data_IF_809196961681
#
_entry.id   IF_809196961681
#
_cell.length_a   1.000
_cell.length_b   1.000
_cell.length_c   1.000
_cell.angle_alpha   90.00
_cell.angle_beta   90.00
_cell.angle_gamma   90.00
#
_symmetry.space_group_name_H-M   'P 1'
#
loop_
_entity.id
_entity.type
_entity.pdbx_description
1 polymer ?
#
# COMPACT_ATOMS: atom_id res chain seq x y z
N UNK A 1 -6.48 -15.91 7.78
CA UNK A 1 -5.43 -15.73 8.61
C UNK A 1 -5.57 -15.41 10.17
N UNK A 2 -4.54 -16.53 10.76
CA UNK A 2 -4.78 -16.05 12.30
C UNK A 2 -3.46 -14.89 12.79
N UNK A 3 -3.99 -14.40 13.99
CA UNK A 3 -3.35 -13.30 14.44
C UNK A 3 -2.62 -14.36 15.93
N UNK A 4 -1.57 -13.99 15.93
CA UNK A 4 -0.78 -14.66 16.76
C UNK A 4 -0.23 -13.85 17.39
N UNK A 5 -0.99 -14.14 19.18
CA UNK A 5 -0.30 -13.03 20.37
C UNK A 5 0.96 -13.84 20.74
N UNK A 6 1.73 -13.11 21.28
CA UNK A 6 2.79 -13.53 22.04
C UNK A 6 3.10 -14.05 23.47
N UNK A 7 3.58 -14.57 23.86
CA UNK A 7 3.47 -14.92 25.46
C UNK A 7 4.10 -13.48 26.07
N UNK A 8 3.49 -13.40 27.07
CA UNK A 8 4.15 -11.97 27.96
C UNK A 8 5.24 -12.15 29.34
N UNK A 9 6.07 -12.91 28.51
CA UNK A 9 7.25 -13.51 29.44
C UNK A 9 8.65 -12.07 29.23
N UNK A 10 8.57 -11.13 28.33
CA UNK A 10 8.82 -9.83 28.60
C UNK A 10 8.22 -8.62 28.39
N UNK A 11 8.80 -7.55 29.23
CA UNK A 11 8.37 -6.06 28.43
C UNK A 11 7.73 -5.90 26.84
N UNK A 12 9.15 -6.29 26.12
CA UNK A 12 9.18 -6.39 24.98
C UNK A 12 8.35 -7.59 24.01
N UNK A 13 7.80 -8.67 24.81
CA UNK A 13 6.61 -9.71 24.06
C UNK A 13 5.55 -9.16 24.73
N UNK A 14 5.17 -8.73 26.04
CA UNK A 14 3.62 -8.51 25.93
C UNK A 14 2.69 -8.03 25.56
N UNK A 15 2.80 -7.09 24.64
CA UNK A 15 1.94 -6.60 23.22
C UNK A 15 2.08 -6.86 22.77
N UNK A 16 2.75 -7.98 21.94
CA UNK A 16 3.13 -7.88 20.48
C UNK A 16 2.05 -8.97 19.66
N UNK A 17 1.41 -8.59 18.69
CA UNK A 17 0.28 -9.14 18.44
C UNK A 17 1.03 -9.52 16.53
N UNK A 18 1.32 -10.49 16.19
CA UNK A 18 1.66 -10.52 15.03
C UNK A 18 0.76 -11.41 13.81
N UNK A 19 1.19 -10.98 13.02
CA UNK A 19 0.52 -12.32 11.84
C UNK A 19 0.94 -13.72 11.35
N UNK A 20 0.01 -15.23 11.30
CA UNK A 20 0.81 -15.52 11.05
C UNK A 20 1.38 -15.83 9.86
N UNK A 21 2.13 -16.38 9.09
CA UNK A 21 3.06 -16.11 8.06
C UNK A 21 3.54 -17.98 7.52
N UNK A 22 3.18 -18.84 8.39
CA UNK A 22 3.01 -20.35 8.09
C UNK A 22 3.09 -20.18 6.62
N UNK A 23 1.67 -20.20 6.03
CA UNK A 23 1.56 -20.47 4.79
C UNK A 23 2.39 -19.69 3.68
N UNK A 24 3.37 -19.17 4.03
CA UNK A 24 3.96 -17.88 3.03
C UNK A 24 5.53 -19.01 3.08
N UNK A 25 5.98 -18.53 1.81
CA UNK A 25 7.58 -18.95 1.56
C UNK A 25 8.92 -18.90 2.66
N UNK A 26 9.24 -19.88 3.15
CA UNK A 26 10.34 -19.50 4.07
C UNK A 26 11.95 -19.18 3.72
N UNK A 27 12.10 -19.37 2.16
CA UNK A 27 12.95 -19.20 1.25
C UNK A 27 13.53 -17.91 1.30
N UNK A 28 14.89 -17.62 0.41
CA UNK A 28 14.90 -16.29 -0.45
C UNK A 28 14.30 -15.74 -1.09
N UNK A 29 14.09 -14.64 -1.82
CA UNK A 29 13.45 -14.00 -3.25
C UNK A 29 14.40 -15.13 -4.32
N UNK A 30 13.37 -14.69 -5.30
CA UNK A 30 14.20 -14.82 -7.02
C UNK A 30 14.95 -13.93 -7.20
N UNK A 31 16.66 -14.28 -6.91
CA UNK A 31 17.47 -13.27 -6.98
C UNK A 31 17.12 -12.22 -8.19
N UNK A 32 17.14 -13.09 -9.55
CA UNK A 32 16.81 -12.23 -10.84
C UNK A 32 15.93 -10.43 -10.79
N UNK A 33 14.95 -11.18 -10.25
CA UNK A 33 13.60 -9.89 -9.85
C UNK A 33 14.21 -9.26 -8.46
N UNK A 34 15.11 -9.09 -8.22
CA UNK A 34 15.80 -8.43 -6.66
C UNK A 34 16.48 -7.29 -7.14
N UNK A 35 16.45 -6.25 -6.72
CA UNK A 35 17.23 -5.00 -6.85
C UNK A 35 17.56 -4.34 -5.45
N UNK A 36 19.17 -4.05 -5.08
CA UNK A 36 19.21 -3.50 -3.98
C UNK A 36 18.91 -1.87 -3.81
N UNK A 37 18.30 -1.88 -2.37
CA UNK A 37 17.45 -0.53 -2.23
C UNK A 37 18.83 -0.09 -1.48
N UNK A 38 19.29 1.30 -2.12
CA UNK A 38 20.34 2.01 -1.08
C UNK A 38 19.21 2.80 0.37
N UNK A 39 19.29 3.17 1.06
CA UNK A 39 18.86 3.97 2.31
C UNK A 39 19.45 5.65 2.56
N UNK A 40 18.62 6.67 2.02
CA UNK A 40 18.63 7.75 2.13
C UNK A 40 18.63 8.84 3.50
N UNK A 41 18.00 7.43 4.45
CA UNK A 41 17.53 8.00 5.82
C UNK A 41 17.05 9.40 5.72
N UNK A 42 16.14 9.73 4.35
CA UNK A 42 15.28 10.85 4.36
C UNK A 42 16.29 11.88 3.65
N UNK A 43 17.46 11.64 3.62
CA UNK A 43 17.93 13.57 2.70
C UNK A 43 17.72 13.43 1.71
N UNK A 44 18.52 14.43 0.64
CA UNK A 44 18.52 14.39 -0.29
C UNK A 44 20.05 14.88 -0.98
N UNK A 45 20.32 15.03 -2.10
CA UNK A 45 21.51 15.13 -2.85
C UNK A 45 22.84 15.87 -2.17
N UNK A 46 21.77 17.28 -1.24
CA UNK A 46 22.94 17.94 -0.81
C UNK A 46 22.87 17.35 0.94
N UNK A 47 22.69 16.26 1.30
CA UNK A 47 22.14 15.57 2.90
C UNK A 47 21.89 16.27 3.35
N UNK A 48 20.60 17.25 3.06
CA UNK A 48 19.97 17.96 4.01
C UNK A 48 18.96 16.87 4.30
N UNK A 49 18.58 16.89 5.65
CA UNK A 49 16.58 15.98 5.69
C UNK A 49 15.42 16.64 4.92
N UNK A 50 15.02 16.29 4.16
CA UNK A 50 13.30 16.72 3.58
C UNK A 50 12.69 15.70 4.03
N UNK A 51 12.65 14.73 3.95
CA UNK A 51 11.47 13.82 4.71
C UNK A 51 12.32 13.26 6.47
N UNK A 52 11.36 14.14 7.53
CA UNK A 52 11.85 13.52 8.43
C UNK A 52 11.20 12.43 9.25
N UNK A 53 11.71 11.54 10.10
CA UNK A 53 11.15 10.44 10.64
C UNK A 53 11.58 9.23 10.14
N UNK A 54 12.60 9.45 8.76
CA UNK A 54 13.04 8.48 8.61
C UNK A 54 14.80 7.69 8.54
N UNK A 55 15.24 7.03 8.93
CA UNK A 55 15.96 5.99 8.62
C UNK A 55 16.70 5.16 9.30
N UNK A 56 17.73 4.41 9.47
CA UNK A 56 18.11 3.35 10.05
C UNK A 56 17.16 1.92 9.02
N UNK A 57 16.85 1.05 10.27
CA UNK A 57 16.30 -0.09 9.49
C UNK A 57 16.71 -1.64 9.41
N UNK A 58 16.09 -2.56 8.92
CA UNK A 58 17.01 -3.65 8.45
C UNK A 58 17.25 -3.39 6.93
N UNK A 59 18.35 -4.36 6.52
CA UNK A 59 18.82 -4.27 5.98
C UNK A 59 17.38 -5.28 4.45
N UNK A 60 17.19 -4.45 3.44
CA UNK A 60 16.42 -5.47 2.67
C UNK A 60 16.31 -5.28 0.77
N UNK A 61 15.98 -5.78 0.37
CA UNK A 61 16.40 -6.22 -1.52
C UNK A 61 14.87 -5.73 -2.21
N UNK A 62 14.32 -4.57 -2.80
CA UNK A 62 13.51 -4.76 -3.88
C UNK A 62 13.02 -5.57 -4.77
N UNK A 63 11.70 -6.06 -4.44
CA UNK A 63 11.34 -6.80 -5.72
C UNK A 63 10.68 -6.34 -6.93
N UNK A 64 11.07 -6.24 -7.76
CA UNK A 64 10.63 -6.23 -9.07
C UNK A 64 8.87 -6.58 -8.91
N UNK A 65 7.98 -5.97 -9.33
CA UNK A 65 7.08 -6.28 -9.39
C UNK A 65 6.10 -5.72 -10.66
N UNK A 66 5.24 -6.33 -11.18
CA UNK A 66 4.64 -6.49 -12.49
C UNK A 66 3.36 -5.82 -12.25
N UNK A 67 3.16 -4.69 -12.09
CA UNK A 67 2.13 -3.79 -12.02
C UNK A 67 1.31 -3.43 -13.25
N UNK A 68 2.18 -3.92 -14.98
CA UNK A 68 1.18 -3.27 -16.02
C UNK A 68 0.20 -4.68 -16.25
N UNK A 69 0.92 -5.91 -15.62
CA UNK A 69 0.34 -7.34 -16.26
C UNK A 69 0.15 -7.31 -18.03
N UNK A 70 1.12 -7.08 -18.44
CA UNK A 70 0.69 -7.02 -19.99
C UNK A 70 1.12 -8.24 -20.40
N UNK A 71 1.19 -9.51 -20.01
CA UNK A 71 1.65 -10.65 -20.56
C UNK A 71 0.12 -11.30 -20.82
N UNK A 72 -0.32 -10.54 -22.04
CA UNK A 72 -1.29 -11.10 -22.13
C UNK A 72 -1.89 -12.71 -22.87
N UNK A 73 -2.68 -13.91 -23.02
CA UNK A 73 -3.08 -14.89 -23.68
C UNK A 73 -1.95 -15.64 -22.88
N UNK A 74 -1.14 -15.18 -22.38
CA UNK A 74 -0.17 -16.38 -21.64
C UNK A 74 -0.66 -16.99 -20.64
N UNK A 75 -0.57 -18.24 -20.34
CA UNK A 75 -0.48 -19.50 -19.05
C UNK A 75 0.23 -18.72 -17.86
N UNK A 76 0.19 -18.54 -16.60
CA UNK A 76 0.97 -18.67 -15.71
C UNK A 76 0.49 -19.52 -14.43
N UNK A 77 1.44 -19.81 -14.10
CA UNK A 77 1.04 -21.01 -12.61
C UNK A 77 1.93 -20.08 -11.68
N UNK A 78 1.27 -20.19 -10.33
CA UNK A 78 1.91 -19.39 -8.92
C UNK A 78 2.47 -20.46 -8.25
N UNK A 79 4.00 -20.32 -8.44
CA UNK A 79 5.34 -20.97 -7.98
C UNK A 79 4.89 -21.14 -6.33
N UNK A 80 5.00 -20.02 -5.43
CA UNK A 80 4.86 -19.52 -4.27
C UNK A 80 4.20 -18.21 -3.64
N UNK A 81 3.80 -17.87 -2.81
CA UNK A 81 3.38 -16.48 -2.33
C UNK A 81 4.90 -16.36 -1.28
N UNK A 82 5.11 -15.09 -1.00
CA UNK A 82 5.98 -14.35 -0.25
C UNK A 82 5.80 -13.09 0.76
N UNK A 83 6.50 -12.87 1.54
CA UNK A 83 6.73 -11.68 2.09
C UNK A 83 7.42 -10.65 1.46
N UNK A 84 6.79 -9.77 1.21
CA UNK A 84 8.03 -8.50 0.98
C UNK A 84 7.91 -7.72 1.96
N UNK A 85 8.99 -7.55 2.32
CA UNK A 85 9.55 -6.35 3.19
C UNK A 85 9.41 -4.89 2.92
N UNK A 86 9.19 -4.95 1.26
CA UNK A 86 9.14 -2.74 1.09
C UNK A 86 7.42 -2.65 0.98
N UNK A 87 6.19 -3.60 1.18
CA UNK A 87 5.15 -3.59 0.84
C UNK A 87 3.92 -4.52 2.17
N UNK A 88 2.89 -3.95 2.32
CA UNK A 88 2.08 -4.41 3.26
C UNK A 88 1.13 -6.03 3.05
N UNK A 89 0.31 -5.73 1.73
CA UNK A 89 0.54 -7.45 1.02
C UNK A 89 1.65 -7.95 0.40
N UNK A 90 1.14 -9.44 0.06
CA UNK A 90 1.98 -10.01 -0.30
C UNK A 90 1.97 -10.34 -1.73
N UNK A 91 3.24 -11.17 -2.05
CA UNK A 91 3.74 -11.11 -3.35
C UNK A 91 3.42 -12.51 -3.67
N UNK A 92 2.87 -12.89 -5.20
CA UNK A 92 3.18 -14.51 -5.62
C UNK A 92 4.62 -14.17 -6.81
N UNK A 93 5.03 -15.32 -6.68
CA UNK A 93 6.13 -15.52 -8.19
C UNK A 93 5.49 -16.66 -8.66
N UNK A 94 5.01 -16.13 -9.97
CA UNK A 94 4.06 -16.78 -11.42
C UNK A 94 5.61 -17.24 -12.35
N UNK A 95 5.00 -18.17 -13.02
CA UNK A 95 6.28 -19.05 -13.55
C UNK A 95 4.73 -19.33 -14.87
N UNK A 96 5.65 -18.39 -16.01
CA UNK A 96 4.81 -18.37 -17.13
C UNK A 96 5.08 -19.86 -18.25
N UNK A 97 4.25 -20.10 -18.93
CA UNK A 97 4.80 -21.10 -20.26
C UNK A 97 6.07 -20.86 -20.98
N UNK A 98 6.07 -19.89 -21.06
CA UNK A 98 7.26 -19.73 -21.87
C UNK A 98 8.41 -19.29 -20.69
N UNK A 99 8.60 -19.92 -20.20
CA UNK A 99 9.83 -19.76 -18.86
C UNK A 99 9.81 -18.67 -17.99
N UNK A 100 8.97 -17.65 -18.43
CA UNK A 100 9.12 -16.02 -17.61
C UNK A 100 9.16 -16.18 -16.32
N UNK A 101 9.53 -15.44 -15.49
CA UNK A 101 8.99 -15.82 -14.22
C UNK A 101 9.15 -14.21 -13.81
N UNK A 102 7.55 -13.72 -13.14
CA UNK A 102 7.09 -12.85 -12.59
C UNK A 102 6.73 -12.62 -11.19
N UNK A 103 7.00 -11.52 -10.21
CA UNK A 103 6.33 -11.81 -9.26
C UNK A 103 5.09 -10.17 -9.86
N UNK A 104 4.01 -10.63 -9.12
CA UNK A 104 2.50 -9.88 -9.06
C UNK A 104 2.47 -9.98 -7.52
N UNK A 105 1.36 -8.68 -7.36
CA UNK A 105 0.82 -8.48 -6.25
C UNK A 105 -0.32 -9.60 -5.98
N UNK A 106 0.05 -10.27 -5.02
CA UNK A 106 -1.16 -11.76 -4.34
C UNK A 106 -2.42 -11.47 -4.04
N UNK A 107 -3.12 -12.01 -4.91
CA UNK A 107 -4.84 -11.51 -4.24
C UNK A 107 -4.93 -12.97 -2.99
N UNK A 108 -5.99 -11.94 -2.36
CA UNK A 108 -6.79 -13.01 -1.16
C UNK A 108 -7.29 -14.56 -2.23
N UNK A 109 -7.08 -15.33 -1.12
CA UNK A 109 -7.18 -16.99 -1.52
C UNK A 109 -6.96 -17.32 -2.48
N UNK A 110 -5.67 -16.59 -3.21
CA UNK A 110 -5.30 -17.85 -4.51
C UNK A 110 -3.58 -18.00 -3.61
N UNK A 111 -3.16 -19.36 -4.26
CA UNK A 111 -2.45 -20.79 -3.44
C UNK A 111 -1.47 -21.16 -4.27
N UNK A 112 -0.48 -21.76 -4.14
CA UNK A 112 0.45 -22.58 -5.12
C UNK A 112 -0.08 -23.44 -5.88
N UNK A 113 0.44 -23.24 -7.21
CA UNK A 113 -0.34 -24.21 -8.21
C UNK A 113 -1.58 -23.47 -8.86
N UNK A 114 -2.24 -22.51 -8.38
CA UNK A 114 -3.14 -21.95 -8.85
C UNK A 114 -2.64 -21.36 -10.29
N UNK A 115 -3.69 -21.23 -11.44
CA UNK A 115 -3.26 -20.67 -12.65
C UNK A 115 -3.55 -19.22 -12.55
N UNK A 116 -3.17 -18.24 -13.27
CA UNK A 116 -3.24 -17.21 -13.76
C UNK A 116 -2.99 -16.59 -14.97
N UNK A 117 -4.05 -15.63 -15.50
CA UNK A 117 -3.97 -15.22 -17.30
C UNK A 117 -4.09 -13.76 -16.88
N UNK A 118 -3.69 -13.15 -18.07
CA UNK A 118 -3.90 -11.51 -18.12
C UNK A 118 -4.50 -11.46 -20.15
N UNK A 119 -5.04 -10.58 -20.00
CA UNK A 119 -5.58 -10.67 -21.54
C UNK A 119 -7.26 -10.25 -21.36
N UNK A 120 -8.43 -10.53 -22.85
CA UNK A 120 -9.77 -10.06 -23.30
C UNK A 120 -9.87 -11.11 -22.71
N UNK A 121 -9.48 -12.30 -22.42
CA UNK A 121 -9.94 -13.90 -23.13
C UNK A 121 -9.73 -14.83 -21.63
N UNK A 122 -9.38 -13.83 -20.33
CA UNK A 122 -8.91 -14.42 -18.98
C UNK A 122 -9.98 -14.57 -18.55
N UNK A 123 -10.66 -15.86 -17.56
CA UNK A 123 -11.70 -15.96 -16.98
C UNK A 123 -11.45 -15.03 -15.59
N UNK A 124 -13.16 -15.20 -15.17
CA UNK A 124 -13.28 -13.78 -14.13
C UNK A 124 -12.83 -14.82 -12.57
N UNK A 125 -11.38 -14.62 -12.39
CA UNK A 125 -10.93 -15.62 -11.34
C UNK A 125 -10.12 -14.42 -10.56
N UNK A 126 -10.47 -14.83 -9.22
CA UNK A 126 -8.94 -13.86 -8.39
C UNK A 126 -7.79 -14.00 -9.01
N UNK A 127 -7.17 -13.27 -9.02
CA UNK A 127 -5.62 -12.80 -9.39
C UNK A 127 -5.38 -12.48 -11.16
N UNK A 128 -6.60 -12.94 -12.08
CA UNK A 128 -6.51 -12.44 -12.89
C UNK A 128 -6.65 -10.92 -13.65
N UNK A 129 -5.68 -10.93 -14.81
CA UNK A 129 -5.87 -8.74 -14.99
C UNK A 129 -6.23 -9.00 -16.39
N UNK A 130 -7.51 -7.80 -16.35
CA UNK A 130 -7.67 -7.57 -18.10
C UNK A 130 -8.04 -5.78 -17.83
N UNK A 131 -8.78 -5.57 -18.92
CA UNK A 131 -9.45 -4.03 -19.08
C UNK A 131 -10.76 -4.23 -18.36
N UNK A 132 -10.94 -2.75 -17.66
CA UNK A 132 -12.04 -2.77 -17.37
C UNK A 132 -13.41 -2.63 -17.82
N UNK A 133 -13.24 -3.20 -19.16
CA UNK A 133 -14.14 -2.89 -20.43
C UNK A 133 -14.54 -4.54 -20.19
N UNK A 134 -13.75 -5.40 -20.19
CA UNK A 134 -14.22 -6.92 -20.09
C UNK A 134 -14.43 -7.26 -18.31
N UNK A 135 -14.23 -6.48 -17.08
CA UNK A 135 -14.82 -6.98 -16.05
C UNK A 135 -15.92 -6.83 -16.08
N UNK A 136 -17.21 -7.65 -14.96
CA UNK A 136 -18.55 -7.34 -15.10
C UNK A 136 -18.61 -5.84 -13.94
N UNK A 137 -19.39 -5.28 -13.95
CA UNK A 137 -19.85 -4.06 -13.17
C UNK A 137 -20.15 -5.21 -11.83
N UNK A 138 -20.14 -4.31 -10.75
CA UNK A 138 -20.30 -5.29 -9.16
C UNK A 138 -18.87 -5.73 -9.07
N UNK A 139 -17.99 -5.99 -9.77
CA UNK A 139 -17.03 -6.79 -9.54
C UNK A 139 -16.15 -6.51 -8.00
N UNK A 140 -15.21 -6.59 -7.76
CA UNK A 140 -13.98 -6.39 -6.84
C UNK A 140 -12.61 -6.18 -7.16
N UNK A 141 -11.85 -5.57 -7.34
CA UNK A 141 -11.06 -5.85 -7.97
C UNK A 141 -9.73 -4.89 -7.68
N UNK A 142 -8.47 -5.01 -7.46
CA UNK A 142 -7.26 -4.34 -6.98
C UNK A 142 -6.16 -3.93 -7.97
N UNK A 143 -4.92 -3.16 -7.95
CA UNK A 143 -4.41 -3.01 -8.43
C UNK A 143 -4.50 -2.48 -9.89
N UNK A 144 -5.65 -1.41 -9.63
CA UNK A 144 -6.19 -0.90 -11.02
C UNK A 144 -5.42 0.33 -10.95
N UNK A 145 -4.96 0.46 -12.54
CA UNK A 145 -4.66 2.16 -13.06
C UNK A 145 -5.03 3.15 -12.98
N UNK A 146 -4.64 4.32 -13.24
CA UNK A 146 -5.31 5.71 -13.28
C UNK A 146 -5.12 5.74 -14.77
N UNK A 147 -4.52 5.58 -15.68
CA UNK A 147 -3.97 6.02 -17.12
C UNK A 147 -3.70 4.55 -17.70
N UNK A 148 -4.38 4.33 -19.11
CA UNK A 148 -3.92 3.06 -19.75
C UNK A 148 -2.52 2.49 -19.93
N UNK A 149 -1.56 1.62 -19.76
CA UNK A 149 -0.87 1.02 -20.08
C UNK A 149 0.45 1.08 -18.24
N UNK A 150 -0.41 2.03 -17.82
CA UNK A 150 0.83 2.99 -17.03
C UNK A 150 1.21 1.92 -15.88
N UNK A 151 0.35 1.04 -15.87
CA UNK A 151 0.42 0.13 -14.20
C UNK A 151 -0.55 0.26 -13.16
N UNK A 152 -0.79 -0.27 -12.41
CA UNK A 152 -1.80 -0.67 -11.27
C UNK A 152 -0.93 0.35 -10.38
N UNK A 153 -1.88 1.42 -9.77
CA UNK A 153 -1.40 2.45 -9.01
C UNK A 153 -2.65 2.22 -7.89
N UNK A 154 -3.82 2.11 -7.91
CA UNK A 154 -5.19 1.80 -7.16
C UNK A 154 -4.78 0.55 -6.41
N UNK A 155 -5.44 0.42 -4.98
CA UNK A 155 -5.61 -0.65 -4.20
C UNK A 155 -4.38 -1.76 -4.43
N UNK A 156 -3.40 -1.12 -3.96
CA UNK A 156 -2.15 -1.72 -4.08
C UNK A 156 -1.62 -2.47 -2.24
N UNK A 157 -2.05 -1.85 -1.38
CA UNK A 157 -1.90 -2.32 -0.06
C UNK A 157 -2.48 -3.49 0.40
N UNK A 158 -2.24 -4.16 1.65
CA UNK A 158 -3.07 -5.01 2.74
C UNK A 158 -4.24 -4.71 2.67
N UNK A 159 -5.27 -5.76 2.12
CA UNK A 159 -6.53 -5.86 2.21
C UNK A 159 -7.19 -4.57 1.60
N UNK A 160 -6.90 -3.92 0.47
CA UNK A 160 -7.41 -2.86 0.17
C UNK A 160 -7.91 -3.82 -1.20
N UNK A 161 -9.32 -3.43 -1.68
CA UNK A 161 -10.11 -3.37 -2.93
C UNK A 161 -10.45 -1.93 -3.02
N UNK A 162 -11.32 -2.54 -4.40
CA UNK A 162 -12.00 -1.54 -4.89
C UNK A 162 -13.50 -1.91 -6.30
N UNK A 163 -14.13 -0.88 -5.65
CA UNK A 163 -15.70 -1.67 -6.24
C UNK A 163 -15.85 -1.49 -7.71
N UNK A 164 -16.08 -1.89 -8.32
CA UNK A 164 -16.09 -1.36 -9.79
C UNK A 164 -18.14 -0.87 -9.90
N UNK A 165 -18.63 -0.13 -9.83
CA UNK A 165 -20.04 -0.05 -9.51
C UNK A 165 -20.32 0.55 -11.18
N UNK A 166 -19.97 1.30 -11.80
CA UNK A 166 -20.49 1.49 -12.97
C UNK A 166 -20.21 1.47 -14.40
N UNK A 167 -20.27 1.41 -15.58
CA UNK A 167 -19.39 1.78 -16.87
C UNK A 167 -20.71 3.09 -17.98
N UNK A 168 -19.91 3.55 -18.15
CA UNK A 168 -20.59 4.82 -18.91
C UNK A 168 -19.49 5.57 -20.18
N UNK A 169 -20.04 5.23 -21.25
CA UNK A 169 -19.04 5.62 -22.56
C UNK A 169 -17.61 4.99 -22.19
N UNK A 170 -16.83 5.80 -22.16
CA UNK A 170 -15.23 5.15 -21.93
C UNK A 170 -14.66 5.33 -20.48
N UNK A 171 -15.92 6.05 -19.81
CA UNK A 171 -15.28 5.47 -18.28
C UNK A 171 -15.68 4.48 -17.78
N UNK A 172 -14.81 4.00 -16.50
CA UNK A 172 -15.49 3.04 -15.48
C UNK A 172 -15.43 3.79 -14.07
N UNK A 173 -16.68 3.59 -13.54
CA UNK A 173 -16.65 4.28 -12.61
C UNK A 173 -16.31 3.35 -11.08
N UNK A 174 -15.28 3.65 -10.60
CA UNK A 174 -14.94 2.94 -9.52
C UNK A 174 -14.87 3.56 -8.01
N UNK A 175 -15.46 3.38 -7.14
CA UNK A 175 -15.18 3.45 -5.66
C UNK A 175 -14.50 2.86 -4.87
N UNK A 176 -13.03 3.41 -4.06
CA UNK A 176 -12.52 3.43 -3.17
C UNK A 176 -12.75 2.49 -1.70
N UNK A 177 -12.04 2.15 -1.13
CA UNK A 177 -12.45 1.49 0.42
C UNK A 177 -12.38 2.97 1.16
N UNK A 178 -12.01 3.95 0.63
CA UNK A 178 -11.82 5.55 1.56
C UNK A 178 -13.61 6.05 1.16
N UNK A 179 -13.87 5.69 0.23
CA UNK A 179 -15.89 5.90 0.03
C UNK A 179 -15.68 7.08 -1.03
N UNK A 180 -14.43 7.30 -1.48
CA UNK A 180 -14.07 8.29 -2.98
C UNK A 180 -14.67 7.47 -3.66
N UNK A 181 -15.72 7.94 -5.11
CA UNK A 181 -16.20 7.81 -6.05
C UNK A 181 -15.42 8.53 -7.11
N UNK A 182 -14.36 7.83 -7.79
CA UNK A 182 -13.80 8.22 -8.77
C UNK A 182 -14.33 7.33 -10.51
N UNK A 183 -13.64 7.88 -11.49
CA UNK A 183 -14.05 7.91 -13.23
C UNK A 183 -12.39 7.34 -13.08
N UNK A 184 -12.34 6.56 -14.65
CA UNK A 184 -11.48 5.53 -14.91
C UNK A 184 -11.55 5.44 -16.12
N UNK A 185 -10.52 5.74 -17.23
CA UNK A 185 -11.14 5.31 -18.52
C UNK A 185 -11.02 3.83 -18.69
N UNK A 186 -11.28 3.56 -19.63
CA UNK A 186 -12.32 2.00 -19.79
C UNK A 186 -11.29 0.83 -20.15
N UNK A 187 -10.06 1.41 -20.97
CA UNK A 187 -9.09 0.70 -21.32
C UNK A 187 -8.01 0.30 -20.13
N UNK A 188 -7.99 1.20 -19.06
CA UNK A 188 -7.22 0.82 -17.86
C UNK A 188 -7.44 -0.66 -17.58
N UNK A 189 -6.46 -1.02 -16.89
CA UNK A 189 -6.34 -2.55 -16.25
C UNK A 189 -6.88 -2.44 -14.67
N UNK A 190 -7.08 -3.98 -14.63
CA UNK A 190 -7.24 -4.18 -13.01
C UNK A 190 -6.71 -5.65 -12.95
N UNK A 191 -6.99 -5.74 -11.72
CA UNK A 191 -6.84 -7.39 -11.74
C UNK A 191 -8.14 -7.39 -10.33
N UNK A 192 -8.56 -8.91 -10.66
CA UNK A 192 -9.93 -9.37 -9.92
C UNK A 192 -9.40 -9.46 -8.61
N UNK A 193 -10.42 -9.77 -8.06
CA UNK A 193 -10.39 -9.68 -6.43
C UNK A 193 -9.79 -8.72 -5.38
N UNK A 194 -9.18 -9.03 -4.48
CA UNK A 194 -9.04 -7.90 -3.33
C UNK A 194 -7.51 -8.55 -2.96
N UNK A 195 -6.80 -7.38 -2.17
CA UNK A 195 -5.14 -7.81 -2.16
C UNK A 195 -5.34 -8.62 -0.86
N UNK A 196 -4.51 -9.79 -0.64
CA UNK A 196 -3.81 -10.19 0.45
C UNK A 196 -3.96 -9.36 2.08
N UNK A 197 -3.11 -10.24 2.89
CA UNK A 197 -2.93 -9.25 4.07
C UNK A 197 -3.92 -8.92 4.78
N UNK A 198 -5.34 -8.84 4.93
CA UNK A 198 -5.95 -7.93 5.12
C UNK A 198 -6.47 -7.88 6.90
N UNK A 199 -5.90 -8.39 7.51
CA UNK A 199 -5.23 -8.32 8.91
C UNK A 199 -4.30 -8.08 9.45
N UNK A 200 -3.34 -7.25 8.16
CA UNK A 200 -2.46 -6.47 8.48
C UNK A 200 -2.37 -5.36 9.68
N UNK A 201 -3.29 -4.16 9.68
CA UNK A 201 -3.83 -3.48 10.70
C UNK A 201 -3.62 -3.73 11.95
N UNK A 202 -4.23 -4.58 12.02
CA UNK A 202 -4.27 -5.47 13.60
C UNK A 202 -3.33 -5.72 14.36
N UNK A 203 -1.80 -5.94 13.48
CA UNK A 203 -0.92 -6.07 14.28
C UNK A 203 -0.20 -5.09 15.19
N UNK A 204 0.07 -5.56 16.10
CA UNK A 204 0.85 -4.86 16.90
C UNK A 204 2.15 -4.72 17.36
N UNK A 205 3.24 -3.70 17.15
CA UNK A 205 4.71 -3.76 17.22
C UNK A 205 5.43 -4.48 18.95
N UNK A 206 4.68 -4.00 19.90
CA UNK A 206 4.63 -3.87 21.38
C UNK A 206 5.76 -3.35 22.01
N UNK A 207 6.96 -2.96 20.99
CA UNK A 207 8.26 -1.59 21.47
C UNK A 207 8.35 -1.22 20.59
N UNK A 208 8.90 0.13 20.32
CA UNK A 208 9.52 1.28 19.50
C UNK A 208 10.26 0.18 19.08
N UNK A 209 11.79 -0.24 19.56
CA UNK A 209 12.66 -0.79 17.90
C UNK A 209 12.06 -1.54 17.27
N UNK A 210 10.57 -2.16 17.46
CA UNK A 210 10.25 -2.70 16.32
C UNK A 210 9.50 -1.77 15.04
N UNK A 211 9.64 -0.33 15.01
CA UNK A 211 9.48 0.50 14.39
C UNK A 211 10.58 1.19 14.16
N UNK A 212 11.54 0.90 14.95
CA UNK A 212 13.06 1.60 14.56
C UNK A 212 13.35 0.29 13.17
N UNK A 213 13.32 -0.80 13.24
CA UNK A 213 13.55 -1.89 12.61
C UNK A 213 12.60 -1.54 10.70
N UNK A 214 12.28 -0.64 10.80
CA UNK A 214 11.48 -0.65 10.18
C UNK A 214 11.79 0.77 8.96
N UNK A 215 12.98 1.25 10.16
CA UNK A 215 13.67 2.87 9.34
C UNK A 215 12.47 3.94 10.04
N UNK A 216 11.57 3.33 10.81
CA UNK A 216 10.79 5.00 11.41
C UNK A 216 11.90 5.28 12.81
N UNK A 217 12.09 7.05 12.56
CA UNK A 217 12.81 7.49 13.64
C UNK A 217 11.52 8.03 14.12
N UNK A 218 11.88 8.23 16.07
CA UNK A 218 11.09 8.93 16.45
C UNK A 218 10.69 10.02 16.77
N UNK A 219 9.20 10.43 16.93
CA UNK A 219 8.51 11.34 16.31
C UNK A 219 8.64 12.44 17.56
N UNK A 220 9.25 13.48 17.54
CA UNK A 220 8.99 14.47 18.87
C UNK A 220 7.79 15.59 18.60
N UNK A 221 6.82 15.76 19.78
CA UNK A 221 6.24 16.76 19.35
C UNK A 221 6.06 18.35 18.97
N UNK A 222 5.62 18.96 19.06
CA UNK A 222 5.47 20.56 18.22
C UNK A 222 5.56 20.67 19.92
N UNK A 223 4.82 20.63 20.72
CA UNK A 223 4.78 21.07 22.08
C UNK A 223 6.29 21.05 22.93
N UNK A 224 6.55 19.77 22.97
CA UNK A 224 8.24 19.69 23.54
C UNK A 224 9.53 20.44 22.94
N UNK A 225 8.74 20.87 21.83
CA UNK A 225 10.34 21.84 20.93
C UNK A 225 10.55 23.30 21.22
N UNK A 226 11.33 23.83 21.07
CA UNK A 226 11.50 25.46 21.10
C UNK A 226 10.75 26.35 20.24
N UNK A 227 10.21 27.05 20.52
CA UNK A 227 9.66 28.89 19.74
C UNK A 227 10.18 28.60 18.03
N UNK A 228 11.30 28.67 18.03
CA UNK A 228 11.86 28.48 16.65
C UNK A 228 12.21 27.09 15.82
N UNK A 229 11.39 25.93 16.28
CA UNK A 229 11.10 24.70 16.00
C UNK A 229 10.07 24.37 15.67
N UNK A 230 8.82 25.07 16.08
CA UNK A 230 7.40 24.60 16.07
C UNK A 230 6.96 26.34 16.32
N UNK A 231 5.81 26.21 15.57
CA UNK A 231 4.75 27.19 16.31
C UNK A 231 3.93 27.22 17.78
N UNK A 232 4.04 25.27 17.82
CA UNK A 232 3.60 24.69 19.44
C UNK A 232 4.61 25.46 20.66
N UNK A 233 5.82 25.56 20.31
CA UNK A 233 7.25 25.35 21.22
C UNK A 233 6.97 26.53 22.32
N UNK A 234 8.08 26.50 22.94
CA UNK A 234 8.01 27.40 24.15
C UNK A 234 6.98 26.76 25.19
N UNK A 235 7.12 28.00 26.33
CA UNK A 235 6.81 28.12 27.84
C UNK A 235 7.41 27.17 29.04
N UNK A 236 6.77 27.31 30.24
CA UNK A 236 7.49 26.48 31.06
C UNK A 236 6.21 25.41 31.33
N UNK A 237 7.02 24.29 31.85
CA UNK A 237 5.89 23.18 32.25
C UNK A 237 5.31 22.55 31.39
N UNK A 238 3.82 21.90 31.39
CA UNK A 238 3.20 21.50 30.73
C UNK A 238 2.77 22.74 29.63
N UNK A 239 3.00 23.41 29.24
CA UNK A 239 2.19 24.53 28.35
C UNK A 239 1.27 23.99 27.31
N UNK A 240 0.03 24.87 26.85
CA UNK A 240 -0.75 24.19 25.43
C UNK A 240 0.16 25.37 24.69
N UNK A 241 -0.93 24.72 23.48
CA UNK A 241 -0.28 25.29 22.12
C UNK A 241 0.14 26.19 21.78
N UNK A 242 -1.19 27.77 22.52
CA UNK A 242 -1.12 28.68 22.60
C UNK A 242 -1.63 29.47 21.06
N UNK A 243 -2.25 28.08 20.29
CA UNK A 243 -2.65 29.02 18.98
C UNK A 243 -4.19 28.54 18.61
N UNK A 244 -5.04 29.35 18.11
CA UNK A 244 -6.82 29.00 17.72
C UNK A 244 -6.77 27.91 17.55
N UNK A 245 -5.74 27.39 16.47
CA UNK A 245 -5.72 25.77 15.49
C UNK A 245 -4.29 25.17 16.20
N UNK A 246 -4.64 23.92 16.42
CA UNK A 246 -3.34 23.37 15.91
C UNK A 246 -2.43 23.47 14.66
N UNK A 247 -1.59 23.55 14.42
CA UNK A 247 -0.83 23.97 13.41
C UNK A 247 0.32 22.82 12.73
N UNK A 248 1.07 22.41 11.71
CA UNK A 248 2.16 22.23 11.53
C UNK A 248 3.57 22.81 11.54
N UNK A 249 4.76 22.25 11.46
CA UNK A 249 5.71 22.96 11.68
C UNK A 249 6.10 24.12 10.48
N UNK A 250 5.01 24.74 9.78
CA UNK A 250 5.28 25.60 8.63
C UNK A 250 4.06 26.31 8.74
N UNK A 251 3.07 26.08 9.57
CA UNK A 251 1.52 26.97 10.52
C UNK A 251 0.49 27.13 9.95
N UNK A 252 0.87 25.43 9.14
CA UNK A 252 -0.53 25.02 8.46
C UNK A 252 -1.77 24.72 9.27
N UNK A 253 -2.66 24.93 8.99
CA UNK A 253 -3.54 24.46 9.63
C UNK A 253 -3.98 22.73 9.68
N UNK A 254 -3.75 21.96 10.74
CA UNK A 254 -3.89 20.34 10.69
C UNK A 254 -4.95 19.79 10.82
N UNK A 255 -6.26 20.57 10.92
CA UNK A 255 -7.46 20.06 11.25
C UNK A 255 -8.31 20.98 9.47
N UNK A 256 -9.26 20.43 8.89
CA UNK A 256 -10.41 21.20 8.72
C UNK A 256 -9.32 21.59 7.25
N UNK A 257 -8.42 22.11 6.83
CA UNK A 257 -7.81 22.86 5.77
C UNK A 257 -7.54 20.98 4.58
N UNK A 258 -8.10 22.13 3.28
CA UNK A 258 -8.26 20.60 2.65
C UNK A 258 -6.61 20.95 1.44
N UNK A 259 -5.82 19.80 1.82
CA UNK A 259 -4.80 19.91 1.34
C UNK A 259 -4.34 19.19 0.01
N UNK A 260 -5.31 18.74 -0.49
CA UNK A 260 -5.25 18.50 -1.85
C UNK A 260 -4.75 19.70 -2.83
N UNK A 261 -3.51 19.46 -3.39
CA UNK A 261 -2.57 20.66 -4.25
C UNK A 261 -2.60 20.05 -5.77
N UNK A 262 -2.84 18.98 -6.67
CA UNK A 262 -3.25 18.30 -7.71
C UNK A 262 -5.14 18.48 -8.37
N UNK A 263 -5.03 20.00 -8.67
CA UNK A 263 -6.60 20.18 -9.32
C UNK A 263 -6.57 19.82 -10.63
N UNK A 264 -5.85 19.07 -11.54
CA UNK A 264 -6.24 18.72 -12.91
C UNK A 264 -6.90 17.69 -13.23
N UNK A 265 -6.85 16.46 -11.49
CA UNK A 265 -7.80 15.34 -11.89
C UNK A 265 -8.91 15.71 -11.22
N UNK A 266 -9.28 16.87 -10.75
CA UNK A 266 -10.61 17.01 -9.51
C UNK A 266 -11.82 16.78 -10.50
N UNK A 267 -11.97 16.77 -12.58
CA UNK A 267 -13.01 16.35 -13.51
C UNK A 267 -13.23 15.05 -12.53
N UNK A 268 -11.86 14.06 -12.47
CA UNK A 268 -12.54 12.48 -12.38
C UNK A 268 -12.72 11.86 -10.87
N UNK A 269 -12.84 12.76 -10.21
CA UNK A 269 -13.33 12.43 -8.63
C UNK A 269 -14.90 12.93 -9.05
N UNK A 270 -15.98 12.07 -8.91
CA UNK A 270 -17.39 11.83 -8.74
C UNK A 270 -17.78 12.57 -7.56
N UNK A 271 -17.35 11.69 -6.47
CA UNK A 271 -18.14 12.18 -5.13
C UNK A 271 -16.90 11.91 -4.54
N UNK A 272 -16.66 12.78 -3.49
CA UNK A 272 -15.64 12.70 -2.36
C UNK A 272 -15.72 11.61 -1.36
N UNK A 273 -14.96 11.32 -0.32
CA UNK A 273 -14.84 10.43 0.79
C UNK A 273 -15.87 11.68 1.54
N UNK A 274 -16.76 10.95 2.23
CA UNK A 274 -17.43 11.59 3.02
C UNK A 274 -16.82 11.53 4.39
N UNK A 275 -16.63 12.94 5.25
CA UNK A 275 -16.02 12.73 6.72
C UNK A 275 -17.08 12.23 7.17
N UNK A 276 -16.02 11.88 8.11
CA UNK A 276 -17.65 10.75 9.25
C UNK A 276 -17.12 12.21 10.46
N UNK A 277 -18.33 12.61 10.66
CA UNK A 277 -18.59 13.50 11.80
C UNK A 277 -18.53 12.52 12.81
N UNK A 278 -17.68 12.94 13.72
CA UNK A 278 -17.52 12.34 14.58
C UNK A 278 -17.91 12.80 15.81
#
# INVERSE_FOLDING_TARGET
MALVKMKPTSPGTRFVVKIDKSHLWKGGPHEPLTVRQSKTGGRNSYGRITTRHKGGGSAHKYRIIDLKRDKDGVKGIVERIEHDPNRTGHIALVKYMDGDRRYILAPKGVVPGDEIRSGADAPIKAGNAMQLRHIPVGSTVHNVELKPGKGGQLARSAGNSVQYTAREGIYAYIRLKSGETRKVHIDCRATIGEMSNDEHNLRSYGKAGAKRWLGIRPTVRGLAMNPVDHPHGGGEGKSGQGNPHPVSPWGWNTKGKKTRTNKRTNHMIVQRRQNKIR
#
